data_IF_053100406447
#
_entry.id   IF_053100406447
#
_cell.length_a   1.000
_cell.length_b   1.000
_cell.length_c   1.000
_cell.angle_alpha   90.00
_cell.angle_beta   90.00
_cell.angle_gamma   90.00
#
_symmetry.space_group_name_H-M   'P 1'
#
loop_
_entity.id
_entity.type
_entity.pdbx_description
1 polymer ?
#
# COMPACT_ATOMS: atom_id res chain seq x y z
N UNK A 1 3.22 16.86 45.32
CA UNK A 1 4.09 16.90 44.10
C UNK A 1 3.86 15.14 43.59
N UNK A 2 3.61 15.25 42.61
CA UNK A 2 3.33 13.71 42.10
C UNK A 2 5.06 13.28 41.64
N UNK A 3 5.29 11.95 42.18
CA UNK A 3 6.84 11.22 41.58
C UNK A 3 6.25 11.03 39.65
N UNK A 4 6.63 11.84 39.23
CA UNK A 4 6.58 11.16 37.63
C UNK A 4 7.43 10.23 37.41
N UNK A 5 6.78 9.21 36.78
CA UNK A 5 7.49 7.84 36.57
C UNK A 5 8.71 8.25 35.28
N UNK A 6 9.89 7.65 35.58
CA UNK A 6 10.81 8.08 34.40
C UNK A 6 10.92 6.66 34.03
N UNK A 7 10.32 6.59 32.59
CA UNK A 7 10.84 5.44 31.81
C UNK A 7 12.04 5.59 30.89
N UNK A 8 12.73 4.42 30.94
CA UNK A 8 14.07 4.27 30.03
C UNK A 8 13.68 3.58 28.98
N UNK A 9 14.59 4.41 27.55
CA UNK A 9 14.12 3.38 26.26
C UNK A 9 15.17 2.23 26.47
N UNK A 10 16.52 2.07 27.23
CA UNK A 10 17.25 0.62 26.98
C UNK A 10 17.97 1.18 28.30
N UNK A 11 19.08 0.12 28.25
CA UNK A 11 19.81 0.04 29.58
C UNK A 11 20.97 1.16 28.91
N UNK A 12 21.28 1.71 27.89
CA UNK A 12 22.47 2.59 27.98
C UNK A 12 21.79 3.88 28.29
N UNK A 13 20.37 4.48 28.48
CA UNK A 13 20.03 5.53 28.66
C UNK A 13 19.55 5.39 30.46
N UNK A 14 19.25 4.33 31.01
CA UNK A 14 19.54 4.12 32.86
C UNK A 14 20.91 4.64 33.07
N UNK A 15 22.41 3.96 32.41
CA UNK A 15 23.66 3.99 32.68
C UNK A 15 23.85 5.55 32.90
N UNK A 16 23.40 6.27 31.60
CA UNK A 16 24.12 7.73 31.12
C UNK A 16 25.63 7.50 30.32
N UNK A 17 25.92 6.50 29.81
CA UNK A 17 27.22 6.28 29.48
C UNK A 17 27.83 7.40 28.38
N UNK A 18 29.05 7.88 28.34
CA UNK A 18 29.51 9.02 27.63
C UNK A 18 28.89 8.65 26.27
N UNK A 19 29.31 7.50 25.90
CA UNK A 19 28.60 7.19 24.29
C UNK A 19 27.40 7.25 23.76
N UNK A 20 27.05 7.07 25.04
CA UNK A 20 25.21 7.45 24.75
C UNK A 20 24.97 9.05 24.48
N UNK A 21 25.32 9.54 25.57
CA UNK A 21 25.46 11.15 24.92
C UNK A 21 25.79 11.41 23.91
N UNK A 22 26.91 11.24 23.38
CA UNK A 22 27.26 11.69 21.87
C UNK A 22 26.34 11.33 20.51
N UNK A 23 25.83 9.79 20.82
CA UNK A 23 24.78 9.12 19.92
C UNK A 23 23.47 10.21 20.43
N UNK A 24 22.89 10.16 21.42
CA UNK A 24 21.92 11.21 21.17
C UNK A 24 22.28 12.57 20.62
N UNK A 25 22.76 13.50 20.43
CA UNK A 25 23.52 14.44 19.99
C UNK A 25 23.06 14.41 18.32
N UNK A 26 23.13 12.93 18.01
CA UNK A 26 23.35 12.66 16.41
C UNK A 26 22.02 11.96 15.98
N UNK A 27 20.69 12.72 16.00
CA UNK A 27 19.26 12.37 15.99
C UNK A 27 19.34 10.90 15.17
N UNK A 28 20.50 10.50 14.38
CA UNK A 28 20.73 9.42 13.04
C UNK A 28 21.91 8.82 13.65
N UNK A 29 21.41 7.37 14.05
CA UNK A 29 22.58 6.45 14.29
C UNK A 29 23.40 6.22 13.04
N UNK A 30 23.90 6.61 11.87
CA UNK A 30 24.15 6.93 10.77
C UNK A 30 24.21 8.11 10.18
N UNK A 31 25.59 9.23 9.99
CA UNK A 31 25.51 10.35 8.99
C UNK A 31 24.92 9.61 7.71
N UNK A 32 23.16 10.54 7.47
CA UNK A 32 23.47 10.30 6.16
C UNK A 32 24.22 10.54 5.19
N UNK A 33 24.71 10.45 4.03
CA UNK A 33 25.30 10.91 3.10
C UNK A 33 24.92 11.79 2.17
N UNK A 34 24.20 12.65 3.01
CA UNK A 34 23.87 14.01 2.17
C UNK A 34 24.45 14.92 1.68
N UNK A 35 25.97 14.42 2.09
CA UNK A 35 26.96 15.36 0.61
C UNK A 35 27.36 14.62 -0.39
N UNK A 36 27.24 13.40 -0.59
CA UNK A 36 27.44 12.86 -2.05
C UNK A 36 25.86 12.84 -2.44
N UNK A 37 25.01 13.15 -1.65
CA UNK A 37 23.98 13.49 -2.52
C UNK A 37 23.70 15.14 -3.52
N UNK A 38 23.99 16.06 -2.08
CA UNK A 38 24.67 17.05 -3.14
C UNK A 38 25.38 17.57 -3.67
N UNK A 39 26.20 16.89 -3.75
CA UNK A 39 27.63 16.78 -5.09
C UNK A 39 27.04 16.38 -5.72
N UNK A 40 26.24 15.59 -6.26
CA UNK A 40 25.72 15.31 -7.64
C UNK A 40 25.78 16.28 -8.51
N UNK A 41 26.36 16.36 -10.04
CA UNK A 41 26.29 17.39 -10.64
C UNK A 41 25.24 16.95 -11.26
N UNK A 42 24.28 17.11 -11.55
CA UNK A 42 22.74 17.61 -11.81
C UNK A 42 22.48 19.23 -12.06
N UNK A 43 23.09 19.47 -12.97
CA UNK A 43 23.70 21.03 -12.84
C UNK A 43 21.66 22.16 -13.33
N UNK A 44 20.59 21.25 -12.73
CA UNK A 44 19.35 21.70 -12.26
C UNK A 44 19.05 21.98 -11.35
N UNK A 45 20.06 21.60 -10.52
CA UNK A 45 19.39 22.27 -8.73
C UNK A 45 19.86 23.72 -7.99
N UNK A 46 19.67 24.56 -8.96
CA UNK A 46 20.10 26.24 -8.54
C UNK A 46 18.59 26.44 -8.16
N UNK A 47 17.89 25.88 -6.99
CA UNK A 47 16.75 26.59 -6.66
C UNK A 47 15.98 25.77 -5.50
N UNK A 48 16.86 25.91 -4.01
CA UNK A 48 16.26 25.42 -2.95
C UNK A 48 16.43 24.02 -2.25
N UNK A 49 16.77 23.79 -1.22
CA UNK A 49 17.24 22.06 -1.28
C UNK A 49 16.54 21.43 -0.73
N UNK A 50 14.93 22.16 -0.28
CA UNK A 50 13.68 21.25 0.30
C UNK A 50 12.77 20.74 -1.00
N UNK A 51 13.06 21.66 -2.53
CA UNK A 51 12.55 21.25 -3.38
C UNK A 51 12.96 19.78 -3.78
N UNK A 52 14.46 19.77 -4.17
CA UNK A 52 15.05 18.17 -4.39
C UNK A 52 15.03 17.74 -3.47
N UNK A 53 14.79 17.28 -2.29
CA UNK A 53 14.93 16.74 -1.29
C UNK A 53 13.45 15.65 -1.10
N UNK A 54 12.32 16.71 -1.20
CA UNK A 54 11.18 15.83 -2.01
C UNK A 54 10.89 15.42 -3.40
N UNK A 55 11.44 15.85 -4.20
CA UNK A 55 11.92 15.27 -5.29
C UNK A 55 11.97 13.56 -5.17
N UNK A 56 13.40 13.48 -4.69
CA UNK A 56 13.94 12.51 -4.21
C UNK A 56 13.44 11.67 -3.59
N UNK A 57 13.30 11.98 -1.97
CA UNK A 57 12.54 11.61 -1.14
C UNK A 57 11.04 10.46 -1.40
N UNK A 58 10.34 11.82 -2.79
CA UNK A 58 9.16 11.25 -3.57
C UNK A 58 9.04 10.31 -4.09
N UNK A 59 10.10 10.40 -5.14
CA UNK A 59 10.36 9.53 -6.33
C UNK A 59 11.19 7.99 -5.11
N UNK A 60 11.53 8.04 -4.53
CA UNK A 60 11.93 6.91 -3.65
C UNK A 60 11.22 5.93 -3.09
N UNK A 61 10.24 7.09 -2.25
CA UNK A 61 8.75 6.58 -1.58
C UNK A 61 7.85 5.79 -2.72
N UNK A 62 7.70 6.38 -3.92
CA UNK A 62 7.13 5.90 -4.78
C UNK A 62 7.20 4.50 -6.00
N UNK A 63 8.49 4.55 -6.13
CA UNK A 63 9.47 3.54 -6.53
C UNK A 63 9.36 1.69 -5.47
N UNK A 64 9.41 1.92 -3.81
CA UNK A 64 8.95 1.31 -3.37
C UNK A 64 7.86 1.07 -2.96
N UNK A 65 6.71 1.43 -3.22
CA UNK A 65 4.93 1.42 -3.25
C UNK A 65 4.80 1.01 -4.58
N UNK A 66 5.55 0.67 -5.77
CA UNK A 66 5.54 0.13 -6.67
C UNK A 66 5.42 -1.38 -6.77
N UNK A 67 7.18 -1.19 -6.14
CA UNK A 67 7.41 -3.00 -6.65
C UNK A 67 7.13 -3.21 -5.18
N UNK A 68 6.28 -3.23 -3.91
CA UNK A 68 5.88 -3.66 -2.99
C UNK A 68 3.80 -4.26 -3.11
N UNK A 69 3.74 -3.52 -4.91
CA UNK A 69 2.15 -3.67 -5.10
C UNK A 69 2.45 -5.12 -6.21
N UNK A 70 2.45 -6.19 -5.48
CA UNK A 70 2.71 -7.39 -6.38
C UNK A 70 0.96 -7.34 -7.13
N UNK A 71 1.44 -7.34 -8.21
CA UNK A 71 0.19 -7.05 -8.62
C UNK A 71 -0.49 -8.42 -8.79
N UNK A 72 -1.64 -9.54 -8.40
CA UNK A 72 -2.19 -10.36 -8.46
C UNK A 72 -2.38 -10.86 -9.85
N UNK A 73 -1.77 -12.15 -10.19
CA UNK A 73 -2.18 -12.64 -11.47
C UNK A 73 -3.52 -12.50 -11.57
N UNK A 74 -4.25 -11.91 -12.16
CA UNK A 74 -5.37 -12.24 -12.46
C UNK A 74 -5.85 -13.78 -13.74
N UNK A 75 -6.60 -14.21 -13.68
CA UNK A 75 -6.44 -15.77 -13.92
C UNK A 75 -8.01 -16.18 -14.86
N UNK A 76 -7.88 -15.77 -16.08
CA UNK A 76 -9.36 -15.58 -16.70
C UNK A 76 -9.44 -17.52 -17.70
N UNK A 77 -9.91 -17.59 -17.02
CA UNK A 77 -10.38 -19.09 -17.30
C UNK A 77 -11.59 -19.27 -18.35
N UNK A 78 -11.39 -19.02 -19.93
CA UNK A 78 -12.15 -18.83 -20.51
C UNK A 78 -12.98 -20.57 -21.10
N UNK A 79 -14.98 -20.33 -21.07
CA UNK A 79 -15.07 -21.54 -21.52
C UNK A 79 -14.57 -22.51 -22.51
N UNK A 80 -14.34 -23.44 -22.53
CA UNK A 80 -13.91 -24.24 -23.41
C UNK A 80 -15.19 -24.86 -24.41
N UNK A 81 -16.16 -24.71 -24.10
CA UNK A 81 -17.37 -24.97 -25.14
C UNK A 81 -18.47 -23.61 -24.69
N UNK A 82 -18.67 -22.96 -25.42
CA UNK A 82 -19.28 -21.83 -25.08
C UNK A 82 -20.84 -22.34 -25.26
N UNK A 83 -21.93 -22.12 -24.56
CA UNK A 83 -23.35 -22.29 -24.94
C UNK A 83 -23.63 -21.24 -25.46
N UNK A 84 -24.98 -21.25 -26.56
CA UNK A 84 -24.68 -20.04 -27.33
C UNK A 84 -25.64 -19.08 -26.44
N UNK A 85 -26.63 -19.35 -25.35
CA UNK A 85 -27.73 -18.30 -24.58
C UNK A 85 -26.75 -17.47 -23.95
N UNK A 86 -25.07 -17.61 -23.38
CA UNK A 86 -24.78 -17.11 -22.40
C UNK A 86 -23.54 -16.53 -23.10
N UNK A 87 -23.73 -14.71 -22.93
CA UNK A 87 -22.65 -14.30 -23.25
C UNK A 87 -21.41 -13.18 -21.87
N UNK A 88 -20.12 -13.49 -21.97
CA UNK A 88 -19.46 -12.83 -21.01
C UNK A 88 -20.02 -11.54 -20.63
N UNK A 89 -19.88 -10.69 -20.02
CA UNK A 89 -20.22 -9.80 -19.85
C UNK A 89 -21.33 -9.24 -20.14
N UNK A 90 -22.64 -9.41 -20.81
CA UNK A 90 -23.84 -8.80 -20.85
C UNK A 90 -24.55 -10.16 -19.72
N UNK A 91 -25.45 -8.81 -19.11
CA UNK A 91 -26.74 -9.68 -17.89
C UNK A 91 -27.95 -10.60 -18.57
N UNK A 92 -27.79 -11.56 -17.88
CA UNK A 92 -28.82 -12.55 -18.49
C UNK A 92 -30.24 -12.40 -17.61
N UNK A 93 -31.53 -12.18 -17.82
CA UNK A 93 -32.60 -12.07 -16.81
C UNK A 93 -33.60 -13.67 -17.28
N UNK A 94 -33.46 -13.37 -16.19
CA UNK A 94 -34.30 -15.32 -15.60
C UNK A 94 -35.63 -15.40 -15.00
N UNK A 95 -37.12 -14.77 -15.63
CA UNK A 95 -38.16 -15.10 -14.67
C UNK A 95 -38.54 -16.30 -14.34
N UNK A 96 -38.28 -16.27 -12.89
CA UNK A 96 -38.28 -17.45 -11.96
C UNK A 96 -39.43 -17.07 -11.07
N UNK A 97 -39.93 -18.74 -10.85
CA UNK A 97 -41.40 -18.44 -10.08
C UNK A 97 -40.50 -19.75 -8.55
N UNK A 98 -40.55 -18.95 -7.20
CA UNK A 98 -40.40 -19.71 -6.28
C UNK A 98 -41.69 -20.04 -5.67
N UNK A 99 -42.10 -21.27 -5.54
CA UNK A 99 -43.35 -22.15 -5.02
C UNK A 99 -42.53 -22.61 -3.96
N UNK A 100 -43.36 -22.40 -2.82
CA UNK A 100 -43.77 -23.00 -1.14
C UNK A 100 -45.30 -23.17 -1.24
N UNK A 101 -45.91 -24.44 -0.63
CA UNK A 101 -46.49 -24.77 0.07
C UNK A 101 -48.10 -24.51 -0.42
N UNK A 102 -48.24 -22.82 0.44
CA UNK A 102 -49.26 -22.03 -0.54
C UNK A 102 -49.03 -21.04 -0.95
N UNK A 103 -47.41 -20.37 -0.64
CA UNK A 103 -47.49 -19.40 -1.63
C UNK A 103 -46.13 -19.23 -3.23
N UNK A 104 -46.79 -18.53 -4.59
CA UNK A 104 -45.51 -18.38 -5.35
C UNK A 104 -45.25 -16.76 -5.44
N UNK A 105 -44.09 -16.74 -5.39
CA UNK A 105 -43.55 -15.82 -5.60
C UNK A 105 -42.87 -15.66 -6.71
N UNK A 106 -43.04 -14.38 -8.05
CA UNK A 106 -42.44 -14.29 -9.26
C UNK A 106 -41.10 -13.29 -8.91
N UNK A 107 -40.15 -13.27 -9.34
CA UNK A 107 -39.29 -12.52 -9.47
C UNK A 107 -38.57 -12.74 -10.85
N UNK A 108 -37.44 -11.44 -10.93
CA UNK A 108 -36.06 -11.51 -12.02
C UNK A 108 -35.51 -11.93 -11.25
N UNK A 109 -34.27 -13.07 -11.91
CA UNK A 109 -32.94 -12.93 -11.38
C UNK A 109 -31.91 -12.36 -12.43
N UNK A 110 -31.32 -11.43 -12.15
CA UNK A 110 -30.36 -11.04 -12.78
C UNK A 110 -29.17 -12.05 -12.55
N UNK A 111 -28.16 -12.69 -13.67
CA UNK A 111 -27.47 -13.24 -13.94
C UNK A 111 -26.26 -12.66 -14.65
N UNK A 112 -25.22 -13.03 -13.81
CA UNK A 112 -23.96 -12.11 -14.47
C UNK A 112 -22.88 -13.15 -14.25
N UNK A 113 -22.51 -13.87 -15.44
CA UNK A 113 -21.68 -14.40 -15.50
C UNK A 113 -20.27 -13.57 -15.94
N UNK A 114 -19.56 -13.66 -14.85
CA UNK A 114 -17.91 -12.80 -14.83
C UNK A 114 -17.14 -13.70 -15.68
N UNK A 115 -16.00 -13.93 -16.51
CA UNK A 115 -15.38 -14.64 -17.00
C UNK A 115 -14.23 -14.74 -15.60
N UNK A 116 -14.09 -15.72 -14.69
CA UNK A 116 -13.49 -16.28 -14.12
C UNK A 116 -12.13 -16.17 -14.50
#
# INVERSE_FOLDING_TARGET
MSMSKKYWKGLPELHNSPEFQEQIKNEFAEPFPIDEFLNRDDSECKGTSRRDFLKVMGFSTAAVALAACETPVNRSIPYVVKPDEVTPGVANFYASTFTMVTITLQFLLKQEKDVL
#
